data_IF_097471501702
#
_entry.id   IF_097471501702
#
_cell.length_a   1.000
_cell.length_b   1.000
_cell.length_c   1.000
_cell.angle_alpha   90.00
_cell.angle_beta   90.00
_cell.angle_gamma   90.00
#
_symmetry.space_group_name_H-M   'P 1'
#
loop_
_entity.id
_entity.type
_entity.pdbx_description
1 polymer ?
#
# COMPACT_ATOMS: atom_id res chain seq x y z
N UNK A 1 45.57 35.90 -25.03
CA UNK A 1 44.81 35.55 -25.41
C UNK A 1 43.25 35.94 -24.69
N UNK A 2 42.65 36.29 -25.72
CA UNK A 2 40.92 36.40 -25.19
C UNK A 2 39.97 35.17 -24.66
N UNK A 3 39.94 34.61 -23.45
CA UNK A 3 39.56 34.04 -23.24
C UNK A 3 37.37 33.73 -23.36
N UNK A 4 36.88 35.13 -23.21
CA UNK A 4 35.56 35.33 -23.62
C UNK A 4 35.13 35.33 -24.90
N UNK A 5 35.95 34.53 -26.34
CA UNK A 5 35.16 33.81 -27.51
C UNK A 5 33.80 32.97 -27.00
N UNK A 6 34.65 31.86 -26.21
CA UNK A 6 33.53 30.85 -25.93
C UNK A 6 32.38 30.98 -24.97
N UNK A 7 32.49 31.44 -24.35
CA UNK A 7 31.38 32.20 -23.31
C UNK A 7 30.00 32.72 -24.19
N UNK A 8 30.43 33.45 -25.77
CA UNK A 8 29.45 34.09 -26.37
C UNK A 8 29.14 32.78 -26.93
N UNK A 9 29.48 31.32 -27.07
CA UNK A 9 29.16 30.52 -27.66
C UNK A 9 27.69 30.03 -26.92
N UNK A 10 26.79 29.41 -27.77
CA UNK A 10 25.19 29.00 -26.89
C UNK A 10 25.91 27.57 -26.81
N UNK A 11 26.49 26.69 -26.96
CA UNK A 11 26.99 25.28 -26.14
C UNK A 11 27.78 25.79 -24.89
N UNK A 12 28.48 26.54 -24.83
CA UNK A 12 28.87 27.07 -23.58
C UNK A 12 28.85 26.75 -21.75
N UNK A 13 29.15 25.57 -21.20
CA UNK A 13 28.39 25.08 -20.02
C UNK A 13 28.05 25.50 -19.39
N UNK A 14 29.02 27.52 -18.99
CA UNK A 14 29.25 27.93 -17.42
C UNK A 14 27.81 28.84 -18.26
N UNK A 15 27.20 28.95 -19.45
CA UNK A 15 25.90 29.87 -19.36
C UNK A 15 24.86 29.31 -18.86
N UNK A 16 24.29 30.11 -18.08
CA UNK A 16 23.18 30.07 -17.44
C UNK A 16 21.97 29.06 -17.94
N UNK A 17 21.57 29.87 -19.43
CA UNK A 17 20.65 28.83 -19.73
C UNK A 17 20.84 27.10 -19.96
N UNK A 18 22.22 26.91 -20.14
CA UNK A 18 22.60 25.31 -19.99
C UNK A 18 22.92 25.14 -19.15
N UNK A 19 23.26 25.36 -17.87
CA UNK A 19 23.20 24.85 -16.58
C UNK A 19 21.72 24.81 -16.10
N UNK A 20 20.57 25.74 -16.36
CA UNK A 20 19.13 25.43 -15.98
C UNK A 20 18.73 24.18 -16.51
N UNK A 21 18.99 23.75 -17.97
CA UNK A 21 18.98 22.84 -18.64
C UNK A 21 18.86 21.77 -17.98
N UNK A 22 20.74 21.40 -17.83
CA UNK A 22 21.33 20.33 -17.12
C UNK A 22 20.29 20.12 -15.27
N UNK A 23 20.51 20.90 -14.72
CA UNK A 23 19.57 21.29 -13.50
C UNK A 23 18.13 20.26 -13.90
N UNK A 24 17.42 21.05 -14.69
CA UNK A 24 16.02 20.68 -15.37
C UNK A 24 16.27 18.58 -14.93
N UNK A 25 17.43 18.70 -16.26
CA UNK A 25 17.76 16.85 -16.33
C UNK A 25 18.20 16.06 -15.26
N UNK A 26 18.70 16.36 -14.46
CA UNK A 26 19.18 16.40 -12.99
C UNK A 26 17.89 15.99 -12.28
N UNK A 27 17.08 17.04 -12.17
CA UNK A 27 15.83 17.22 -11.88
C UNK A 27 14.97 15.29 -11.72
N UNK A 28 14.41 15.96 -13.08
CA UNK A 28 13.79 15.09 -13.81
C UNK A 28 14.27 13.25 -13.38
N UNK A 29 15.80 12.90 -13.70
CA UNK A 29 16.21 12.08 -13.62
C UNK A 29 16.04 11.38 -11.78
N UNK A 30 15.96 12.31 -11.01
CA UNK A 30 15.95 12.19 -9.27
C UNK A 30 14.38 11.24 -9.30
N UNK A 31 13.66 12.32 -10.14
CA UNK A 31 12.46 12.38 -9.92
C UNK A 31 11.92 10.81 -10.32
N UNK A 32 12.39 10.20 -11.66
CA UNK A 32 12.10 9.35 -11.99
C UNK A 32 13.06 7.75 -11.04
N UNK A 33 14.19 8.24 -10.92
CA UNK A 33 14.74 7.25 -9.82
C UNK A 33 13.91 7.21 -8.37
N UNK A 34 13.05 8.19 -7.75
CA UNK A 34 12.08 8.22 -6.51
C UNK A 34 11.42 7.50 -6.87
N UNK A 35 10.47 7.21 -8.22
CA UNK A 35 9.66 6.94 -8.58
C UNK A 35 9.61 5.24 -8.93
N UNK A 36 10.89 4.94 -9.18
CA UNK A 36 11.57 3.59 -9.13
C UNK A 36 11.32 3.12 -8.03
N UNK A 37 11.75 3.59 -7.06
CA UNK A 37 12.30 3.37 -5.73
C UNK A 37 10.83 3.20 -4.82
N UNK A 38 10.12 3.76 -4.74
CA UNK A 38 8.73 3.55 -4.60
C UNK A 38 7.52 2.39 -5.47
N UNK A 39 8.41 1.78 -6.67
CA UNK A 39 7.54 0.77 -7.27
C UNK A 39 8.36 -0.68 -6.78
N UNK A 40 9.55 -0.88 -6.43
CA UNK A 40 10.26 -1.48 -5.81
C UNK A 40 9.89 -1.77 -4.64
N UNK A 41 9.42 -0.45 -3.86
CA UNK A 41 9.13 -1.15 -2.17
C UNK A 41 7.74 -1.54 -2.52
N UNK A 42 6.96 -1.06 -3.19
CA UNK A 42 5.15 -1.55 -3.29
C UNK A 42 5.62 -3.07 -4.02
N UNK A 43 6.36 -3.35 -4.80
CA UNK A 43 6.80 -4.91 -5.31
C UNK A 43 7.09 -5.76 -4.10
N UNK A 44 8.25 -4.68 -2.92
CA UNK A 44 8.26 -5.96 -2.04
C UNK A 44 7.46 -5.74 -1.04
N UNK A 45 6.57 -5.08 -0.60
CA UNK A 45 5.10 -5.61 0.32
C UNK A 45 4.63 -6.29 -0.25
N UNK A 46 4.00 -6.34 -1.26
CA UNK A 46 3.09 -7.26 -2.13
C UNK A 46 3.80 -8.62 -2.03
N UNK A 47 4.92 -9.08 -2.06
CA UNK A 47 5.81 -10.12 -1.85
C UNK A 47 5.50 -10.47 -0.44
N UNK A 48 5.84 -9.35 0.54
CA UNK A 48 5.93 -10.25 1.59
C UNK A 48 4.27 -10.52 1.80
N UNK A 49 3.60 -9.82 1.49
CA UNK A 49 2.02 -9.99 2.16
C UNK A 49 1.20 -11.55 1.32
N UNK A 50 1.91 -11.71 0.08
CA UNK A 50 2.37 -13.61 -0.26
C UNK A 50 2.63 -14.45 0.32
N UNK A 51 4.06 -13.98 0.81
CA UNK A 51 4.44 -15.36 1.55
C UNK A 51 4.00 -14.78 3.05
N UNK A 52 3.07 -14.25 3.31
CA UNK A 52 2.63 -13.79 5.25
C UNK A 52 1.10 -15.07 4.37
N UNK A 53 0.42 -14.79 3.64
CA UNK A 53 -0.66 -15.50 3.25
C UNK A 53 -0.37 -16.82 2.88
N UNK A 54 0.59 -17.50 1.98
CA UNK A 54 1.16 -18.73 2.12
C UNK A 54 1.11 -19.47 3.62
N UNK A 55 2.21 -18.60 4.60
CA UNK A 55 2.17 -18.72 5.69
C UNK A 55 1.08 -19.36 6.16
N UNK A 56 -0.18 -18.12 6.47
CA UNK A 56 -1.12 -18.86 7.13
C UNK A 56 -2.11 -19.85 6.72
N UNK A 57 -2.17 -19.93 5.49
CA UNK A 57 -2.54 -20.84 4.89
C UNK A 57 -2.00 -22.16 5.43
N UNK A 58 -1.01 -22.65 5.59
CA UNK A 58 -0.14 -23.31 5.83
C UNK A 58 -0.89 -23.76 7.58
N UNK A 59 -0.17 -23.20 8.32
CA UNK A 59 -0.76 -22.78 9.76
C UNK A 59 -2.45 -23.25 10.31
N UNK A 60 -2.96 -22.75 8.99
CA UNK A 60 -4.43 -23.26 8.88
C UNK A 60 -4.78 -24.26 8.56
N UNK A 61 -3.99 -25.31 7.93
CA UNK A 61 -3.79 -26.61 6.95
C UNK A 61 -4.59 -27.15 5.69
N UNK A 62 -4.87 -25.35 5.05
CA UNK A 62 -5.38 -25.57 3.88
C UNK A 62 -4.17 -25.12 3.06
N UNK A 63 -4.71 -25.62 1.04
CA UNK A 63 -3.42 -25.28 0.26
C UNK A 63 -4.45 -23.49 -0.08
N UNK A 64 -3.18 -22.64 -0.78
CA UNK A 64 -3.13 -21.51 -0.97
C UNK A 64 -3.47 -21.76 -2.49
N UNK A 65 -4.89 -20.99 -2.90
CA UNK A 65 -4.84 -21.21 -4.51
C UNK A 65 -4.79 -19.49 -5.04
N UNK A 66 -3.68 -19.10 -4.91
CA UNK A 66 -2.94 -17.62 -6.02
C UNK A 66 -3.92 -16.95 -6.55
N UNK A 67 -4.34 -17.60 -7.64
CA UNK A 67 -5.35 -17.29 -8.42
C UNK A 67 -6.27 -16.66 -8.14
N UNK A 68 -7.13 -17.32 -7.11
CA UNK A 68 -8.58 -17.13 -7.02
C UNK A 68 -9.05 -16.21 -5.60
N UNK A 69 -7.80 -15.92 -4.68
CA UNK A 69 -7.42 -15.34 -3.59
C UNK A 69 -8.40 -13.81 -3.17
N UNK A 70 -8.19 -13.45 -4.70
CA UNK A 70 -9.09 -12.12 -4.39
C UNK A 70 -10.30 -12.17 -4.93
N UNK A 71 -11.04 -13.45 -5.26
CA UNK A 71 -12.51 -13.76 -5.52
C UNK A 71 -13.11 -14.41 -3.99
N UNK A 72 -12.46 -14.49 -3.56
CA UNK A 72 -13.05 -15.31 -2.37
C UNK A 72 -12.61 -14.74 -1.13
N UNK A 73 -11.94 -13.51 -1.29
CA UNK A 73 -11.28 -12.35 -0.02
C UNK A 73 -12.67 -11.85 -0.14
N UNK A 74 -12.96 -11.55 1.57
CA UNK A 74 -14.59 -11.16 1.62
C UNK A 74 -13.98 -9.58 2.06
N UNK A 75 -15.00 -8.55 0.95
CA UNK A 75 -14.37 -7.10 1.19
C UNK A 75 -14.03 -6.75 2.50
N UNK A 76 -13.10 -5.78 2.78
CA UNK A 76 -12.81 -4.82 3.62
C UNK A 76 -14.28 -4.33 4.62
N UNK A 77 -14.08 -4.80 5.50
CA UNK A 77 -15.15 -4.77 6.81
C UNK A 77 -15.92 -5.80 6.80
N UNK A 78 -16.75 -6.29 5.78
CA UNK A 78 -17.25 -7.77 5.88
C UNK A 78 -17.29 -8.47 7.41
N UNK A 79 -15.76 -9.15 7.51
CA UNK A 79 -15.81 -10.00 8.64
C UNK A 79 -15.89 -8.84 9.94
N UNK A 80 -16.19 -7.57 9.64
CA UNK A 80 -16.02 -6.78 11.33
C UNK A 80 -17.51 -6.12 11.09
N UNK A 81 -17.99 -6.60 10.44
CA UNK A 81 -19.82 -6.23 10.25
C UNK A 81 -20.81 -7.83 11.17
N UNK A 82 -20.21 -8.59 10.46
CA UNK A 82 -20.24 -9.69 10.62
C UNK A 82 -19.75 -10.37 12.35
N UNK A 83 -18.75 -9.85 12.81
CA UNK A 83 -18.30 -9.97 14.21
C UNK A 83 -19.40 -9.52 15.38
N UNK A 84 -19.85 -7.88 14.47
CA UNK A 84 -20.42 -6.80 15.67
C UNK A 84 -21.66 -7.63 15.56
N UNK A 85 -22.14 -7.94 14.68
CA UNK A 85 -23.30 -8.86 14.41
C UNK A 85 -23.60 -9.82 15.52
N UNK A 86 -22.81 -10.85 15.71
CA UNK A 86 -22.64 -11.82 16.43
C UNK A 86 -22.80 -11.45 18.10
N UNK A 87 -21.86 -10.29 18.31
CA UNK A 87 -21.77 -9.63 19.87
C UNK A 87 -23.20 -8.82 19.61
N UNK A 88 -23.83 -8.12 18.64
CA UNK A 88 -25.32 -7.75 19.23
C UNK A 88 -26.39 -9.02 19.45
N UNK A 89 -26.47 -10.14 18.99
CA UNK A 89 -27.02 -11.10 18.88
C UNK A 89 -27.29 -11.37 20.47
N UNK A 90 -25.67 -11.71 21.02
CA UNK A 90 -25.55 -12.17 22.36
C UNK A 90 -26.04 -11.57 23.16
N UNK A 91 -25.76 -9.92 22.97
CA UNK A 91 -26.18 -9.66 24.17
C UNK A 91 -27.68 -9.35 23.85
N UNK A 92 -28.45 -9.01 22.89
CA UNK A 92 -29.74 -8.97 22.91
C UNK A 92 -30.45 -10.55 23.75
N UNK A 93 -29.48 -11.55 23.30
CA UNK A 93 -29.69 -12.42 24.01
C UNK A 93 -30.19 -13.23 25.51
N UNK A 94 -29.07 -12.09 25.80
CA UNK A 94 -28.61 -11.88 27.33
C UNK A 94 -29.40 -11.13 28.42
N UNK A 95 -29.64 -10.52 27.75
CA UNK A 95 -30.62 -9.44 28.36
C UNK A 95 -32.13 -9.95 28.06
N UNK A 96 -32.45 -10.31 26.87
CA UNK A 96 -33.96 -11.10 27.18
C UNK A 96 -33.80 -12.27 28.14
N UNK A 97 -32.40 -13.14 28.57
CA UNK A 97 -33.18 -13.99 29.67
C UNK A 97 -32.95 -13.65 30.96
N UNK A 98 -32.16 -12.27 30.91
CA UNK A 98 -32.39 -11.56 31.96
C UNK A 98 -33.70 -10.76 32.30
N UNK A 99 -34.40 -10.35 31.43
CA UNK A 99 -36.10 -9.96 31.55
C UNK A 99 -36.72 -11.16 32.17
N UNK A 100 -36.63 -12.40 31.44
CA UNK A 100 -37.15 -14.01 31.66
C UNK A 100 -36.96 -14.01 33.41
N UNK A 101 -36.11 -13.89 33.69
CA UNK A 101 -35.71 -13.95 35.23
C UNK A 101 -36.52 -13.04 36.46
N UNK A 102 -36.38 -11.99 35.73
CA UNK A 102 -36.71 -10.99 36.75
C UNK A 102 -38.53 -11.52 36.66
N UNK A 103 -38.65 -11.72 35.59
CA UNK A 103 -40.47 -11.67 35.12
C UNK A 103 -41.08 -12.80 36.24
N UNK A 104 -40.21 -13.88 36.01
CA UNK A 104 -40.37 -15.36 37.12
C UNK A 104 -40.20 -15.11 38.14
N UNK A 105 -39.73 -13.87 39.52
CA UNK A 105 -39.81 -13.60 40.70
C UNK A 105 -41.20 -12.67 41.21
#
# INVERSE_FOLDING_TARGET
MNKGFLSKKNFHPAKLSNQKKVWEAERRKEEERHQIEVLKKERLEELEREEEAKRNCLLKGEKYVERLNWMYEAPIGFEEQAKEEVVRKKTKKKNRMIKKKVKRK
#
